data_IF_303307624904
#
_entry.id   IF_303307624904
#
_cell.length_a   1.000
_cell.length_b   1.000
_cell.length_c   1.000
_cell.angle_alpha   90.00
_cell.angle_beta   90.00
_cell.angle_gamma   90.00
#
_symmetry.space_group_name_H-M   'P 1'
#
loop_
_entity.id
_entity.type
_entity.pdbx_description
1 polymer ?
#
# COMPACT_ATOMS: atom_id res chain seq x y z
N UNK A 1 -5.61 27.36 -5.77
CA UNK A 1 -4.83 27.40 -5.15
C UNK A 1 -5.01 26.86 -3.97
N UNK A 2 -6.16 25.60 -3.36
CA UNK A 2 -5.88 24.68 -2.29
C UNK A 2 -5.26 23.64 -2.74
N UNK A 3 -6.02 23.27 -4.32
CA UNK A 3 -5.85 22.09 -5.11
C UNK A 3 -4.33 21.82 -5.47
N UNK A 4 -3.29 22.87 -5.64
CA UNK A 4 -2.18 22.58 -6.39
C UNK A 4 -1.26 22.34 -5.05
N UNK A 5 -1.67 23.27 -3.55
CA UNK A 5 -1.06 22.65 -2.62
C UNK A 5 -1.58 21.68 -1.87
N UNK A 6 -2.19 20.92 -2.11
CA UNK A 6 -2.77 19.29 -1.73
C UNK A 6 -2.17 18.49 -2.64
N UNK A 7 -1.47 18.78 -4.38
CA UNK A 7 -1.08 18.20 -5.10
C UNK A 7 0.51 18.00 -4.69
N UNK A 8 1.21 19.26 -4.34
CA UNK A 8 2.64 19.37 -4.21
C UNK A 8 2.80 18.62 -2.64
N UNK A 9 1.86 18.51 -1.31
CA UNK A 9 1.77 17.42 -0.52
C UNK A 9 1.60 16.32 -1.01
N UNK A 10 1.33 15.88 -1.93
CA UNK A 10 0.79 14.34 -2.66
C UNK A 10 2.67 14.22 -3.17
N UNK A 11 2.68 14.54 -3.21
CA UNK A 11 4.16 14.13 -4.34
C UNK A 11 5.08 13.85 -3.53
N UNK A 12 5.35 13.73 -2.43
CA UNK A 12 6.41 13.19 -1.47
C UNK A 12 6.11 11.99 -0.85
N UNK A 13 5.30 12.00 -0.47
CA UNK A 13 4.72 11.08 0.69
C UNK A 13 5.30 9.50 0.48
N UNK A 14 5.69 9.21 -0.92
CA UNK A 14 6.46 7.60 -1.27
C UNK A 14 8.06 7.38 -0.45
N UNK A 15 8.89 8.44 -0.08
CA UNK A 15 9.59 8.46 0.24
C UNK A 15 9.23 8.56 1.87
N UNK A 16 8.93 9.20 2.54
CA UNK A 16 8.50 9.22 4.11
C UNK A 16 8.05 7.42 4.36
N UNK A 17 7.12 7.30 3.17
CA UNK A 17 6.72 5.74 3.97
C UNK A 17 8.20 4.78 3.80
N UNK A 18 8.74 4.76 2.74
CA UNK A 18 9.59 4.02 2.53
C UNK A 18 10.81 4.35 3.67
N UNK A 19 11.62 5.66 4.06
CA UNK A 19 12.18 5.49 5.17
C UNK A 19 11.73 4.84 6.33
N UNK A 20 10.37 5.42 6.48
CA UNK A 20 9.55 4.59 7.66
C UNK A 20 9.62 3.21 7.79
N UNK A 21 9.33 2.23 7.03
CA UNK A 21 9.39 1.01 6.58
C UNK A 21 10.56 0.52 7.12
N UNK A 22 12.13 1.37 6.44
CA UNK A 22 13.50 0.66 7.03
C UNK A 22 13.46 1.49 8.64
N UNK A 23 13.39 2.17 8.93
CA UNK A 23 13.14 2.97 10.52
C UNK A 23 12.66 1.30 11.37
N UNK A 24 11.66 1.02 10.83
CA UNK A 24 10.55 -0.57 11.65
C UNK A 24 11.67 -1.38 11.31
N UNK A 25 12.38 -1.68 10.13
CA UNK A 25 12.90 -2.97 9.88
C UNK A 25 14.15 -3.24 11.07
N UNK A 26 14.92 -1.65 10.68
CA UNK A 26 16.41 -1.88 11.70
C UNK A 26 15.92 -1.71 13.15
N UNK A 27 15.05 -1.07 13.95
CA UNK A 27 14.47 -1.46 14.95
C UNK A 27 13.82 -2.61 15.54
N UNK A 28 13.21 -3.33 14.43
CA UNK A 28 12.83 -4.81 14.74
C UNK A 28 14.01 -5.64 14.54
N UNK A 29 16.04 -5.31 13.57
CA UNK A 29 16.89 -6.03 14.40
C UNK A 29 17.77 -5.81 15.26
N UNK A 30 17.66 -4.53 15.57
CA UNK A 30 18.22 -3.87 16.87
C UNK A 30 17.24 -4.69 18.41
N UNK A 31 15.86 -4.58 18.48
CA UNK A 31 15.29 -5.71 19.07
C UNK A 31 15.69 -7.06 19.12
N UNK A 32 15.70 -7.58 18.03
CA UNK A 32 15.81 -9.14 18.20
C UNK A 32 17.69 -8.95 18.77
N UNK A 33 18.49 -8.44 18.47
CA UNK A 33 19.74 -8.31 19.01
C UNK A 33 19.35 -8.43 20.90
N UNK A 34 18.41 -7.40 20.76
CA UNK A 34 18.47 -7.58 22.48
C UNK A 34 17.09 -8.16 22.92
N UNK A 35 16.70 -9.04 22.47
CA UNK A 35 15.30 -9.75 22.42
C UNK A 35 15.57 -11.17 22.57
N UNK A 36 16.98 -11.99 22.42
CA UNK A 36 17.05 -13.56 22.93
C UNK A 36 16.84 -13.48 24.42
N UNK A 37 16.69 -12.39 25.44
CA UNK A 37 16.21 -12.81 26.70
C UNK A 37 14.97 -13.05 27.29
N UNK A 38 13.83 -12.44 26.43
CA UNK A 38 12.43 -13.09 27.05
C UNK A 38 11.78 -13.37 26.07
N UNK A 39 10.86 -13.94 26.09
CA UNK A 39 9.45 -14.96 25.31
C UNK A 39 8.62 -14.51 26.12
N UNK A 40 7.34 -14.99 25.86
CA UNK A 40 6.15 -15.19 25.39
C UNK A 40 5.16 -14.30 26.19
N UNK A 41 3.61 -14.06 25.18
CA UNK A 41 2.71 -13.75 25.78
C UNK A 41 1.40 -12.60 24.78
N UNK A 42 0.27 -13.82 24.68
CA UNK A 42 -0.52 -13.46 23.54
C UNK A 42 -2.05 -13.82 24.48
N UNK A 43 -2.64 -13.30 24.16
CA UNK A 43 -4.15 -12.94 22.98
C UNK A 43 -4.87 -12.35 22.95
N UNK A 44 -5.98 -12.52 22.11
CA UNK A 44 -6.85 -11.98 21.06
C UNK A 44 -8.34 -11.46 22.14
N UNK A 45 -8.79 -10.78 20.87
CA UNK A 45 -10.40 -10.92 21.07
C UNK A 45 -11.48 -9.74 20.51
N UNK A 46 -12.69 -9.27 20.06
CA UNK A 46 -13.30 -9.93 18.64
C UNK A 46 -14.57 -8.93 18.83
N UNK A 47 -15.18 -8.90 17.51
CA UNK A 47 -16.42 -8.72 16.67
C UNK A 47 -16.89 -7.31 17.22
N UNK A 48 -18.21 -6.80 16.67
CA UNK A 48 -19.22 -6.95 15.54
C UNK A 48 -19.72 -6.20 14.25
N UNK A 49 -19.83 -6.40 13.52
CA UNK A 49 -21.10 -5.95 12.65
C UNK A 49 -21.48 -4.70 12.31
N UNK A 50 -22.04 -4.36 10.90
CA UNK A 50 -23.20 -4.28 10.11
C UNK A 50 -23.47 -3.71 8.95
N UNK A 51 -23.85 -4.14 7.57
CA UNK A 51 -24.10 -4.25 7.16
C UNK A 51 -24.20 -3.98 5.14
N UNK A 52 -25.03 -4.65 4.36
CA UNK A 52 -24.54 -5.66 3.35
C UNK A 52 -24.65 -4.78 2.07
N UNK A 53 -24.66 -3.36 2.03
CA UNK A 53 -23.78 -2.72 1.24
C UNK A 53 -22.40 -1.59 1.65
N UNK A 54 -22.41 -1.59 2.83
CA UNK A 54 -21.01 -1.34 3.11
C UNK A 54 -19.77 -1.92 3.53
N UNK A 55 -19.67 -3.32 2.91
CA UNK A 55 -18.75 -4.46 2.95
C UNK A 55 -17.82 -3.87 1.88
N UNK A 56 -17.96 -3.67 0.59
CA UNK A 56 -17.38 -2.71 -0.97
C UNK A 56 -16.62 -1.17 -0.25
N UNK A 57 -17.26 -0.92 0.14
CA UNK A 57 -16.40 0.59 0.30
C UNK A 57 -15.78 0.65 2.04
N UNK A 58 -16.33 -0.21 2.70
CA UNK A 58 -15.05 -0.66 3.67
C UNK A 58 -13.92 -1.27 3.50
N UNK A 59 -14.24 -2.04 2.19
CA UNK A 59 -12.89 -2.91 1.50
C UNK A 59 -11.73 -2.23 1.13
N UNK A 60 -12.53 -1.08 0.42
CA UNK A 60 -11.76 -0.10 -0.75
C UNK A 60 -11.25 1.10 0.48
N UNK A 61 -12.05 1.00 1.72
CA UNK A 61 -11.03 1.62 2.78
C UNK A 61 -10.17 1.16 3.14
N UNK A 62 -10.19 -0.02 3.45
CA UNK A 62 -9.50 -1.00 3.72
C UNK A 62 -8.10 -1.27 3.03
N UNK A 63 -7.86 -0.52 1.54
CA UNK A 63 -6.96 -0.98 0.75
C UNK A 63 -6.98 -2.39 -0.19
N UNK A 64 -8.40 -2.98 0.38
CA UNK A 64 -8.19 -4.42 -0.30
C UNK A 64 -8.71 -4.15 -1.12
N UNK A 65 -7.61 -3.57 -2.63
CA UNK A 65 -7.87 -3.32 -4.06
C UNK A 65 -8.06 -5.03 -4.73
N UNK A 66 -8.63 -5.27 -5.75
CA UNK A 66 -8.08 -6.88 -6.05
C UNK A 66 -6.92 -6.92 -6.99
N UNK A 67 -5.97 -6.18 -7.35
CA UNK A 67 -5.04 -6.25 -7.53
C UNK A 67 -3.72 -5.65 -6.56
N UNK A 68 -3.98 -5.57 -5.26
CA UNK A 68 -3.15 -5.41 -4.21
C UNK A 68 -3.36 -6.57 -3.79
N UNK A 69 -4.67 -7.52 -3.61
CA UNK A 69 -5.12 -8.85 -3.17
C UNK A 69 -4.07 -9.97 -3.60
N UNK A 70 -4.34 -9.65 -5.27
CA UNK A 70 -3.36 -9.75 -6.18
C UNK A 70 -1.72 -10.21 -6.06
N UNK A 71 -0.95 -9.09 -5.57
CA UNK A 71 -0.44 -8.98 -5.08
C UNK A 71 0.19 -9.73 -4.05
N UNK A 72 -0.74 -9.42 -3.12
CA UNK A 72 0.05 -9.91 -1.18
C UNK A 72 -0.25 -11.47 -1.90
N UNK A 73 -1.04 -12.50 -2.18
CA UNK A 73 -0.84 -13.70 -2.68
C UNK A 73 0.19 -13.94 -3.20
N UNK A 74 0.86 -13.48 -4.19
CA UNK A 74 2.56 -13.90 -4.69
C UNK A 74 3.56 -13.90 -3.50
N UNK A 75 3.85 -12.70 -2.80
CA UNK A 75 4.80 -12.25 -2.01
C UNK A 75 5.07 -13.16 -0.86
N UNK A 76 5.97 -13.16 -0.20
CA UNK A 76 6.26 -13.74 0.71
C UNK A 76 6.18 -12.87 2.05
N UNK A 77 5.14 -13.31 2.84
CA UNK A 77 4.39 -12.74 3.98
C UNK A 77 3.80 -11.41 3.58
N UNK A 78 2.94 -11.79 2.68
CA UNK A 78 2.08 -10.81 1.96
C UNK A 78 1.12 -10.67 2.73
N UNK A 79 0.29 -10.80 3.54
CA UNK A 79 -0.45 -10.43 4.19
C UNK A 79 0.19 -9.23 5.47
N UNK A 80 0.89 -9.89 5.83
CA UNK A 80 1.73 -9.19 6.76
C UNK A 80 2.60 -7.65 6.56
N UNK A 81 2.93 -8.06 5.52
CA UNK A 81 3.89 -6.70 4.76
C UNK A 81 2.71 -5.78 4.36
N UNK A 82 1.42 -5.79 3.83
CA UNK A 82 0.24 -5.04 3.70
C UNK A 82 0.17 -4.71 5.12
N UNK A 83 -0.29 -5.28 6.01
CA UNK A 83 -0.44 -4.65 7.48
C UNK A 83 0.65 -3.83 8.01
N UNK A 84 1.83 -3.90 7.77
CA UNK A 84 3.18 -2.75 8.14
C UNK A 84 3.05 -1.97 7.27
N UNK A 85 2.58 -1.69 6.10
CA UNK A 85 2.78 -0.30 5.47
C UNK A 85 1.19 0.28 5.44
N UNK A 86 0.27 -0.45 5.98
CA UNK A 86 -0.75 0.17 6.00
C UNK A 86 -0.58 1.23 7.67
N UNK A 87 0.17 0.02 8.58
CA UNK A 87 0.44 1.09 9.91
C UNK A 87 1.21 2.28 9.71
N UNK A 88 2.17 2.40 8.69
CA UNK A 88 3.14 3.01 8.47
C UNK A 88 2.34 4.45 7.55
N UNK A 89 1.51 4.26 6.53
CA UNK A 89 0.67 4.72 6.21
C UNK A 89 0.12 5.82 7.34
N UNK A 90 -0.72 5.01 8.43
CA UNK A 90 -1.50 5.77 9.00
C UNK A 90 -1.06 6.60 10.48
N UNK A 91 0.68 6.06 10.48
CA UNK A 91 1.60 6.69 11.14
C UNK A 91 1.95 8.34 10.15
N UNK A 92 2.52 8.07 9.61
CA UNK A 92 2.78 8.70 8.67
C UNK A 92 1.40 9.68 7.70
N UNK A 93 0.17 10.19 8.27
CA UNK A 93 -0.57 10.72 7.27
C UNK A 93 -0.63 12.15 7.21
N UNK A 94 0.63 13.20 7.89
CA UNK A 94 0.76 14.11 7.90
C UNK A 94 1.27 14.43 6.54
N UNK A 95 2.26 13.04 5.80
CA UNK A 95 2.79 13.52 4.65
C UNK A 95 1.63 13.20 3.36
N UNK A 96 0.43 13.09 3.63
CA UNK A 96 -0.86 12.58 2.74
C UNK A 96 -1.04 11.19 3.56
N UNK A 97 -1.92 10.50 2.63
CA UNK A 97 -2.64 9.33 3.19
C UNK A 97 -2.56 8.47 1.80
N UNK A 98 -2.26 7.61 1.46
CA UNK A 98 -2.12 7.12 -0.08
C UNK A 98 -3.39 6.24 -0.31
N UNK A 99 -4.25 5.25 1.00
CA UNK A 99 -5.15 4.72 0.50
C UNK A 99 -6.47 5.58 0.49
N UNK A 100 -6.45 6.76 1.43
CA UNK A 100 -7.73 7.85 0.91
C UNK A 100 -7.40 8.59 -0.35
N UNK A 101 -6.12 8.80 -0.83
CA UNK A 101 -5.96 9.05 -2.54
C UNK A 101 -6.62 8.11 -3.76
N UNK A 102 -6.30 7.06 -3.24
CA UNK A 102 -6.88 6.03 -4.19
C UNK A 102 -8.58 5.74 -3.97
N UNK A 103 -9.00 5.77 -2.42
CA UNK A 103 -10.61 5.95 -2.64
C UNK A 103 -10.79 6.79 -3.08
N UNK A 104 -10.06 8.45 -2.87
CA UNK A 104 -10.81 9.68 -3.82
C UNK A 104 -10.81 9.38 -5.34
N UNK A 105 -9.63 8.88 -6.06
CA UNK A 105 -9.71 8.46 -7.14
C UNK A 105 -10.92 7.87 -8.27
N UNK A 106 -11.29 6.65 -7.09
CA UNK A 106 -12.07 5.69 -7.50
C UNK A 106 -13.55 6.28 -7.64
N UNK A 107 -14.07 6.76 -6.01
CA UNK A 107 -14.99 7.45 -6.46
C UNK A 107 -15.54 8.45 -7.35
N UNK A 108 -14.71 9.44 -6.99
CA UNK A 108 -14.42 10.59 -8.58
C UNK A 108 -14.69 9.97 -9.95
N UNK A 109 -14.11 8.92 -10.28
CA UNK A 109 -14.83 8.03 -11.56
C UNK A 109 -16.03 7.55 -11.27
N UNK A 110 -17.01 7.31 -10.32
CA UNK A 110 -17.94 6.78 -9.96
C UNK A 110 -18.82 7.52 -10.40
N UNK A 111 -18.44 8.93 -10.20
CA UNK A 111 -19.45 10.07 -10.46
C UNK A 111 -19.64 10.89 -11.69
N UNK A 112 -18.17 10.26 -12.55
CA UNK A 112 -18.61 10.96 -13.83
C UNK A 112 -19.66 10.03 -14.69
N UNK A 113 -20.37 10.82 -15.24
CA UNK A 113 -20.91 10.74 -16.60
C UNK A 113 -20.17 10.69 -17.67
N UNK A 114 -20.79 9.61 -19.07
CA UNK A 114 -19.39 9.58 -20.18
C UNK A 114 -18.97 10.43 -20.91
N UNK A 115 -19.28 11.87 -20.46
CA UNK A 115 -19.16 12.95 -20.76
C UNK A 115 -17.58 13.84 -21.09
N UNK A 116 -17.22 13.50 -20.65
CA UNK A 116 -15.77 14.32 -20.13
C UNK A 116 -14.35 13.19 -19.94
N UNK A 117 -14.21 12.86 -21.53
CA UNK A 117 -13.08 12.10 -21.96
C UNK A 117 -11.58 12.56 -21.26
N UNK A 118 -11.36 13.84 -20.75
CA UNK A 118 -10.19 14.22 -20.68
C UNK A 118 -9.71 14.16 -18.82
N UNK A 119 -11.14 14.56 -18.24
CA UNK A 119 -11.14 14.31 -16.74
C UNK A 119 -10.54 13.16 -16.20
N UNK A 120 -11.73 11.68 -17.35
CA UNK A 120 -11.83 10.56 -16.65
C UNK A 120 -10.25 9.97 -16.68
N UNK A 121 -9.58 10.33 -18.44
CA UNK A 121 -7.91 10.04 -18.25
C UNK A 121 -7.30 10.59 -17.21
N UNK A 122 -7.58 11.58 -16.70
CA UNK A 122 -6.58 12.34 -15.15
C UNK A 122 -6.97 11.73 -14.10
N UNK A 123 -8.40 11.46 -13.89
CA UNK A 123 -8.38 10.58 -12.75
C UNK A 123 -7.56 9.61 -12.71
N UNK A 124 -8.05 8.50 -13.63
CA UNK A 124 -7.57 7.27 -14.02
C UNK A 124 -6.11 7.13 -13.92
N UNK A 125 -5.36 7.97 -14.45
CA UNK A 125 -3.69 8.15 -14.25
C UNK A 125 -3.39 8.28 -13.16
N UNK A 126 -4.16 9.28 -12.51
CA UNK A 126 -4.17 9.46 -10.75
C UNK A 126 -3.71 8.65 -9.70
N UNK A 127 -5.14 7.70 -9.93
CA UNK A 127 -5.63 6.52 -9.30
C UNK A 127 -4.81 5.60 -9.56
N UNK A 128 -3.99 5.55 -10.71
CA UNK A 128 -3.14 4.37 -10.80
C UNK A 128 -1.79 4.28 -10.45
N UNK A 129 -1.25 5.87 -10.48
CA UNK A 129 -0.02 6.32 -9.60
C UNK A 129 0.10 6.15 -8.41
N UNK A 130 -1.21 6.19 -8.16
CA UNK A 130 -1.59 6.00 -6.51
C UNK A 130 -1.45 4.56 -6.06
N UNK A 131 -2.02 3.48 -6.74
CA UNK A 131 -1.98 2.48 -6.40
C UNK A 131 -0.52 1.86 -6.66
N UNK A 132 -0.13 2.12 -7.61
CA UNK A 132 1.32 1.75 -8.24
C UNK A 132 2.30 2.09 -6.87
N UNK A 133 2.47 3.16 -6.01
CA UNK A 133 3.06 3.18 -5.21
C UNK A 133 2.95 2.80 -3.93
N UNK A 134 1.48 2.54 -3.71
CA UNK A 134 0.87 1.80 -2.77
C UNK A 134 1.67 -0.24 -2.75
N UNK A 135 1.18 -0.44 -4.12
CA UNK A 135 1.68 -1.86 -5.03
C UNK A 135 3.24 -1.73 -3.96
N UNK A 136 4.23 -0.96 -4.30
CA UNK A 136 5.61 -0.96 -4.56
C UNK A 136 6.26 -0.82 -2.75
N UNK A 137 5.09 -0.37 -2.07
CA UNK A 137 5.45 -0.34 -0.76
C UNK A 137 5.74 -1.61 -0.21
N UNK A 138 4.43 -1.93 -0.61
CA UNK A 138 4.04 -3.84 0.32
C UNK A 138 4.85 -4.29 -0.33
N UNK A 139 5.34 -4.32 -1.68
CA UNK A 139 6.29 -5.35 -2.36
C UNK A 139 7.80 -4.76 -1.69
N UNK A 140 8.18 -3.91 -1.10
CA UNK A 140 9.43 -3.54 -0.92
C UNK A 140 9.40 -3.62 0.45
N UNK A 141 8.79 -3.47 1.45
CA UNK A 141 8.30 -4.58 2.57
C UNK A 141 8.23 -5.76 2.57
N UNK A 142 7.57 -6.69 1.61
CA UNK A 142 7.83 -8.46 1.32
C UNK A 142 9.49 -8.67 1.00
N UNK A 143 9.94 -7.52 0.15
CA UNK A 143 11.11 -7.45 -0.13
C UNK A 143 12.21 -7.46 1.64
N UNK A 144 12.07 -6.98 1.71
CA UNK A 144 12.27 -6.86 3.41
C UNK A 144 12.32 -7.89 4.31
N UNK A 145 11.38 -8.60 4.47
CA UNK A 145 10.99 -9.89 4.90
C UNK A 145 11.99 -11.06 4.10
N UNK A 146 12.22 -10.99 3.16
CA UNK A 146 12.88 -12.01 2.64
C UNK A 146 14.44 -12.28 2.76
N UNK A 147 15.35 -13.05 2.91
CA UNK A 147 16.62 -13.18 2.95
C UNK A 147 17.45 -12.91 1.87
N UNK A 148 16.94 -12.83 1.07
CA UNK A 148 17.04 -12.16 -0.48
C UNK A 148 17.77 -10.82 -0.37
N UNK A 149 16.82 -9.93 0.69
CA UNK A 149 17.15 -8.29 0.77
C UNK A 149 18.52 -8.37 1.07
N UNK A 150 19.49 -9.26 2.48
CA UNK A 150 21.03 -9.41 2.43
C UNK A 150 21.90 -9.44 0.85
N UNK A 151 21.41 -10.10 -0.01
CA UNK A 151 21.79 -10.34 -1.07
C UNK A 151 21.75 -10.36 -2.32
N UNK A 152 20.69 -9.25 -2.99
CA UNK A 152 20.53 -8.37 -3.69
C UNK A 152 20.00 -7.54 -3.31
N UNK A 153 19.70 -6.35 -4.66
CA UNK A 153 18.94 -5.57 -4.96
C UNK A 153 17.86 -5.37 -4.87
N UNK A 154 16.72 -4.44 -4.54
CA UNK A 154 14.79 -4.17 -4.47
C UNK A 154 14.60 -4.96 -6.34
N UNK A 155 15.32 -3.79 -7.06
CA UNK A 155 15.23 -3.71 -8.46
C UNK A 155 15.52 -5.25 -9.00
N UNK A 156 16.68 -5.76 -8.85
CA UNK A 156 17.01 -6.89 -9.26
C UNK A 156 15.68 -8.13 -8.38
N UNK A 157 15.64 -7.99 -7.31
CA UNK A 157 14.59 -8.87 -6.57
C UNK A 157 13.84 -8.76 -7.66
N UNK A 158 12.52 -7.67 -7.78
CA UNK A 158 11.59 -7.39 -8.86
C UNK A 158 11.81 -8.17 -10.39
N UNK A 159 13.03 -8.23 -10.47
CA UNK A 159 13.59 -7.99 -12.10
C UNK A 159 13.55 -9.93 -12.28
N UNK A 160 13.82 -10.08 -11.31
CA UNK A 160 13.99 -11.97 -10.82
C UNK A 160 12.46 -12.30 -10.94
N UNK A 161 11.23 -11.71 -10.78
CA UNK A 161 9.71 -12.25 -10.09
C UNK A 161 9.06 -11.19 -11.40
N UNK A 162 9.06 -12.56 -12.80
CA UNK A 162 8.54 -11.62 -14.01
C UNK A 162 7.21 -10.89 -13.43
N UNK A 163 6.22 -12.10 -12.55
CA UNK A 163 4.77 -11.29 -12.12
C UNK A 163 4.37 -10.76 -11.51
N UNK A 164 5.35 -10.34 -10.60
CA UNK A 164 5.23 -8.26 -10.06
C UNK A 164 5.20 -7.48 -11.05
N UNK A 165 6.01 -7.62 -12.29
CA UNK A 165 6.05 -6.69 -13.57
C UNK A 165 4.82 -7.13 -13.47
N UNK A 166 4.36 -8.12 -14.50
CA UNK A 166 3.22 -8.16 -14.76
C UNK A 166 2.10 -7.60 -13.80
N UNK A 167 1.58 -8.07 -12.67
CA UNK A 167 1.18 -7.24 -11.99
C UNK A 167 0.95 -5.72 -12.07
N UNK A 168 2.08 -4.79 -11.79
CA UNK A 168 2.41 -3.68 -11.46
C UNK A 168 1.87 -2.87 -13.23
N UNK A 169 1.89 -3.62 -14.09
CA UNK A 169 1.83 -3.13 -15.39
C UNK A 169 0.43 -2.88 -15.87
N UNK A 170 -0.34 -4.51 -15.08
CA UNK A 170 -2.11 -4.49 -15.30
C UNK A 170 -2.84 -3.67 -14.32
N UNK A 171 -2.26 -2.35 -13.45
CA UNK A 171 -3.07 -2.15 -12.34
C UNK A 171 -4.19 -1.20 -12.81
N UNK A 172 -5.32 -1.76 -12.24
CA UNK A 172 -6.79 -1.07 -12.48
C UNK A 172 -6.92 -0.55 -11.23
N UNK A 173 -7.59 0.61 -11.04
CA UNK A 173 -8.85 1.37 -10.63
C UNK A 173 -10.43 0.91 -11.08
N UNK A 174 -10.63 -0.39 -9.51
CA UNK A 174 -12.03 -0.36 -9.42
C UNK A 174 -13.10 0.49 -9.81
N UNK A 175 -13.99 0.49 -10.77
CA UNK A 175 -14.89 1.46 -10.47
C UNK A 175 -16.36 1.12 -9.44
#
# INVERSE_FOLDING_TARGET
MLIQSNTVRRRFGGVAYAMAIICIKLEAEAALTSRVSRSIGSPCSSNSQEEFSNSDEEARKMGDYRDILSLIRVLVQGPESKADVDSVIDKCAGAGHLRDDILYYSKELEKLSNDSDEHRAYLVDMGIKALRRYFFLIAFRSYLYSTSANEMEFTAWMDARPELGHLCNNLRIDR
#
